data_IF_206729112624
#
_entry.id   IF_206729112624
#
_cell.length_a   1.000
_cell.length_b   1.000
_cell.length_c   1.000
_cell.angle_alpha   90.00
_cell.angle_beta   90.00
_cell.angle_gamma   90.00
#
_symmetry.space_group_name_H-M   'P 1'
#
loop_
_entity.id
_entity.type
_entity.pdbx_description
1 polymer ?
#
# COMPACT_ATOMS: atom_id res chain seq x y z
N UNK A 1 -23.40 7.73 60.02
CA UNK A 1 -24.51 8.53 60.99
C UNK A 1 -23.58 9.91 61.65
N UNK A 2 -23.84 11.04 60.81
CA UNK A 2 -23.52 12.14 61.47
C UNK A 2 -23.64 13.36 60.21
N UNK A 3 -24.77 14.49 60.70
CA UNK A 3 -25.81 15.13 60.25
C UNK A 3 -25.09 16.56 60.60
N UNK A 4 -25.49 17.86 59.68
CA UNK A 4 -26.03 18.97 60.27
C UNK A 4 -24.47 20.07 60.41
N UNK A 5 -24.67 21.48 59.50
CA UNK A 5 -25.80 22.01 59.03
C UNK A 5 -24.78 23.49 58.00
N UNK A 6 -26.01 23.65 57.47
CA UNK A 6 -25.51 25.13 56.56
C UNK A 6 -25.51 26.22 57.47
N UNK A 7 -25.07 27.52 56.95
CA UNK A 7 -26.14 28.59 56.78
C UNK A 7 -25.66 28.76 55.50
N UNK A 8 -26.71 29.41 55.02
CA UNK A 8 -27.05 30.43 53.88
C UNK A 8 -26.26 32.16 53.99
N UNK A 9 -26.42 32.71 52.75
CA UNK A 9 -26.12 34.15 52.74
C UNK A 9 -26.87 34.62 51.71
N UNK A 10 -28.08 35.13 51.82
CA UNK A 10 -28.25 35.86 50.03
C UNK A 10 -27.74 37.33 50.19
N UNK A 11 -27.29 38.09 48.69
CA UNK A 11 -27.50 39.37 48.51
C UNK A 11 -28.23 39.75 47.38
N UNK A 12 -28.27 40.47 46.83
CA UNK A 12 -29.06 41.00 45.59
C UNK A 12 -28.60 42.05 44.34
N UNK A 13 -29.08 41.75 43.45
CA UNK A 13 -29.02 43.48 42.80
C UNK A 13 -27.90 43.67 41.74
N UNK A 14 -27.35 43.88 40.33
CA UNK A 14 -28.42 45.01 39.82
C UNK A 14 -27.99 45.36 38.48
N UNK A 15 -28.88 45.21 37.70
CA UNK A 15 -29.67 45.11 36.12
C UNK A 15 -27.76 45.83 35.15
N UNK A 16 -27.81 45.69 34.04
CA UNK A 16 -26.73 45.93 33.38
C UNK A 16 -27.04 45.49 31.47
N UNK A 17 -27.92 46.36 31.23
CA UNK A 17 -27.58 47.05 29.48
C UNK A 17 -26.58 46.11 29.16
N UNK A 18 -27.23 45.58 27.76
CA UNK A 18 -27.72 45.74 26.64
C UNK A 18 -25.88 45.76 25.86
N UNK A 19 -25.31 44.70 25.70
CA UNK A 19 -24.96 44.82 23.45
C UNK A 19 -25.50 43.66 23.15
N UNK A 20 -26.62 44.01 22.19
CA UNK A 20 -26.23 43.58 21.08
C UNK A 20 -25.15 43.23 19.52
N UNK A 21 -24.33 42.81 20.19
CA UNK A 21 -23.57 42.28 18.60
C UNK A 21 -24.05 41.25 17.76
N UNK A 22 -24.55 42.50 16.69
CA UNK A 22 -25.27 41.53 15.79
C UNK A 22 -24.32 40.42 14.99
N UNK A 23 -24.36 39.02 15.39
CA UNK A 23 -23.78 38.14 14.75
C UNK A 23 -24.69 37.91 13.32
N UNK A 24 -23.63 38.71 12.16
CA UNK A 24 -24.30 38.50 10.77
C UNK A 24 -24.27 37.29 10.54
N UNK A 25 -25.69 36.68 9.89
CA UNK A 25 -25.28 35.54 9.31
C UNK A 25 -24.09 35.39 8.40
N UNK A 26 -23.36 33.95 8.65
CA UNK A 26 -22.17 33.78 7.49
C UNK A 26 -23.05 33.20 6.69
N UNK A 27 -22.63 33.35 5.30
CA UNK A 27 -23.67 32.80 4.61
C UNK A 27 -23.43 31.02 4.03
N UNK A 28 -23.90 30.34 4.68
CA UNK A 28 -23.55 29.39 4.62
C UNK A 28 -22.86 28.35 3.54
N UNK A 29 -21.31 28.54 4.28
CA UNK A 29 -20.72 27.43 3.34
C UNK A 29 -21.28 26.32 3.13
N UNK A 30 -21.50 26.30 1.81
CA UNK A 30 -22.27 24.63 0.91
C UNK A 30 -20.65 24.08 1.46
N UNK A 31 -20.91 23.25 2.60
CA UNK A 31 -19.86 22.31 2.24
C UNK A 31 -20.28 21.02 1.38
N UNK A 32 -20.06 21.62 0.13
CA UNK A 32 -19.85 20.61 -0.50
C UNK A 32 -19.20 19.37 -0.02
N UNK A 33 -19.93 18.16 0.07
CA UNK A 33 -19.79 16.89 0.35
C UNK A 33 -19.03 16.53 -0.87
N UNK A 34 -17.12 16.81 -0.46
CA UNK A 34 -16.41 16.94 -1.38
C UNK A 34 -17.24 14.71 -1.01
N UNK A 35 -17.30 13.67 -2.50
CA UNK A 35 -17.44 12.65 -2.12
C UNK A 35 -16.18 12.29 -1.53
N UNK A 36 -16.04 10.96 -1.04
CA UNK A 36 -14.53 10.61 -0.11
C UNK A 36 -13.70 10.67 -1.18
N UNK A 37 -12.22 11.19 -1.11
CA UNK A 37 -11.48 10.76 -2.32
C UNK A 37 -11.26 9.44 -2.12
N UNK A 38 -11.92 8.67 -2.54
CA UNK A 38 -11.21 7.10 -2.52
C UNK A 38 -9.97 7.50 -3.61
N UNK A 39 -8.94 7.51 -3.32
CA UNK A 39 -7.41 7.29 -3.91
C UNK A 39 -7.89 6.63 -5.41
N UNK A 40 -7.47 7.07 -5.54
CA UNK A 40 -7.65 6.59 -7.35
C UNK A 40 -6.52 5.70 -7.44
N UNK A 41 -6.41 4.84 -6.65
CA UNK A 41 -5.18 3.57 -6.90
C UNK A 41 -5.14 3.06 -8.15
N UNK A 42 -4.52 3.77 -9.14
CA UNK A 42 -4.58 4.06 -10.42
C UNK A 42 -4.22 2.37 -10.77
N UNK A 43 -4.62 1.60 -11.88
CA UNK A 43 -3.86 0.82 -12.42
C UNK A 43 -2.65 1.49 -13.42
N UNK A 44 -1.63 0.23 -12.67
CA UNK A 44 -0.31 0.05 -13.33
C UNK A 44 -0.12 -1.22 -14.77
N UNK A 45 0.95 -0.76 -14.94
CA UNK A 45 1.43 -1.73 -15.88
C UNK A 45 3.03 -1.82 -15.59
N UNK A 46 3.21 -3.25 -15.49
CA UNK A 46 4.81 -3.65 -15.42
C UNK A 46 5.03 -4.50 -15.73
N UNK A 47 6.25 -5.07 -16.43
CA UNK A 47 7.02 -6.46 -16.26
C UNK A 47 7.74 -6.49 -15.29
N UNK A 48 7.31 -7.19 -13.94
CA UNK A 48 8.17 -7.92 -12.88
C UNK A 48 8.05 -8.85 -12.31
N UNK A 49 8.36 -9.39 -11.30
CA UNK A 49 8.38 -10.76 -10.40
C UNK A 49 7.27 -10.57 -9.80
N UNK A 50 6.71 -11.02 -9.99
CA UNK A 50 5.07 -11.78 -9.43
C UNK A 50 5.07 -12.98 -8.76
N UNK A 51 5.02 -13.10 -6.98
CA UNK A 51 4.92 -14.59 -6.65
C UNK A 51 3.66 -14.65 -6.09
N UNK A 52 2.89 -15.56 -5.49
CA UNK A 52 2.02 -16.13 -4.68
C UNK A 52 2.07 -15.57 -3.09
N UNK A 53 3.32 -15.78 -2.62
CA UNK A 53 3.05 -15.21 -1.10
C UNK A 53 4.15 -14.55 -0.87
N UNK A 54 4.53 -13.55 0.10
CA UNK A 54 5.72 -12.88 0.30
C UNK A 54 6.65 -13.73 1.06
N UNK A 55 6.60 -14.98 1.47
CA UNK A 55 7.42 -16.02 2.00
C UNK A 55 7.98 -15.99 0.39
N UNK A 56 7.65 -16.07 -0.69
CA UNK A 56 8.29 -16.91 -2.03
C UNK A 56 9.14 -15.67 -2.34
N UNK A 57 8.96 -14.75 -2.30
CA UNK A 57 9.25 -13.50 -3.08
C UNK A 57 10.64 -13.15 -1.58
N UNK A 58 10.64 -13.67 -0.53
CA UNK A 58 11.91 -13.24 0.37
C UNK A 58 12.64 -14.78 -0.29
N UNK A 59 12.37 -15.50 -0.38
CA UNK A 59 13.31 -16.84 -0.85
C UNK A 59 13.82 -16.76 -2.40
N UNK A 60 13.31 -16.10 -2.83
CA UNK A 60 13.55 -15.48 -4.67
C UNK A 60 14.84 -14.87 -4.23
N UNK A 61 15.13 -13.70 -3.23
CA UNK A 61 15.74 -13.18 -3.08
C UNK A 61 16.97 -13.18 -2.53
N UNK A 62 16.77 -14.56 -1.85
CA UNK A 62 18.08 -14.92 -1.18
C UNK A 62 18.77 -16.05 -2.60
N UNK A 63 17.46 -16.65 -3.49
CA UNK A 63 18.22 -17.24 -4.43
C UNK A 63 19.26 -16.90 -5.28
N UNK A 64 18.47 -15.47 -5.57
CA UNK A 64 18.53 -14.79 -6.57
C UNK A 64 20.48 -14.58 -6.52
N UNK A 65 20.75 -14.17 -5.55
CA UNK A 65 22.45 -13.78 -4.98
C UNK A 65 23.21 -15.23 -4.56
N UNK A 66 22.32 -16.64 -4.69
CA UNK A 66 23.06 -17.51 -4.25
C UNK A 66 22.90 -17.80 -5.57
N UNK A 67 22.72 -18.02 -6.64
CA UNK A 67 22.78 -17.92 -8.39
C UNK A 67 23.24 -16.73 -8.85
N UNK A 68 23.67 -15.56 -8.67
CA UNK A 68 24.94 -15.20 -8.87
C UNK A 68 24.25 -13.89 -9.98
N UNK A 69 22.67 -14.04 -9.82
CA UNK A 69 21.79 -12.82 -10.19
C UNK A 69 21.30 -13.32 -11.32
N UNK A 70 20.90 -14.90 -11.47
CA UNK A 70 19.85 -15.41 -12.18
C UNK A 70 18.82 -15.36 -11.75
N UNK A 71 17.73 -14.67 -12.18
CA UNK A 71 16.40 -14.92 -12.15
C UNK A 71 15.67 -15.85 -12.20
N UNK A 72 16.06 -16.57 -13.76
CA UNK A 72 15.58 -17.88 -13.75
C UNK A 72 15.98 -18.50 -12.92
N UNK A 73 16.99 -19.06 -12.94
CA UNK A 73 17.71 -20.08 -11.79
C UNK A 73 16.77 -20.12 -10.51
N UNK A 74 16.55 -18.45 -10.06
CA UNK A 74 15.95 -18.34 -8.77
C UNK A 74 14.67 -18.56 -8.49
N UNK A 75 13.68 -18.34 -9.88
CA UNK A 75 12.56 -18.88 -9.74
C UNK A 75 12.09 -20.20 -9.96
N UNK A 76 13.00 -20.69 -10.67
CA UNK A 76 13.15 -22.09 -11.00
C UNK A 76 13.00 -23.11 -9.50
N UNK A 77 14.27 -22.39 -8.54
CA UNK A 77 14.18 -23.11 -7.37
C UNK A 77 13.28 -22.72 -6.39
N UNK A 78 12.64 -21.68 -6.70
CA UNK A 78 11.38 -21.44 -5.23
C UNK A 78 10.06 -22.34 -6.32
N UNK A 79 10.08 -22.37 -7.44
CA UNK A 79 8.75 -23.39 -8.07
C UNK A 79 9.14 -24.40 -7.49
N UNK A 80 10.00 -25.52 -7.38
CA UNK A 80 10.51 -26.45 -7.46
C UNK A 80 10.20 -26.46 -5.49
N UNK A 81 10.70 -26.10 -5.14
CA UNK A 81 11.02 -25.96 -3.18
C UNK A 81 8.98 -25.76 -2.72
N UNK A 82 8.32 -24.81 -3.76
CA UNK A 82 7.13 -24.67 -3.74
C UNK A 82 5.95 -26.07 -4.07
N UNK A 83 6.64 -27.00 -4.72
CA UNK A 83 5.54 -27.75 -5.54
C UNK A 83 4.82 -27.27 -6.94
N UNK A 84 4.80 -26.10 -6.83
CA UNK A 84 3.50 -25.21 -7.59
C UNK A 84 4.55 -24.68 -8.91
N UNK A 85 4.24 -24.63 -9.92
CA UNK A 85 4.94 -24.58 -11.13
C UNK A 85 5.08 -23.34 -11.65
N UNK A 86 4.18 -22.43 -10.94
CA UNK A 86 4.16 -20.75 -11.32
C UNK A 86 3.64 -20.39 -9.80
N UNK A 87 4.67 -20.51 -8.90
CA UNK A 87 4.94 -20.05 -7.58
C UNK A 87 5.20 -18.48 -7.81
N UNK A 88 6.03 -18.19 -8.33
CA UNK A 88 6.88 -16.72 -9.23
C UNK A 88 6.94 -17.04 -10.25
N UNK A 89 6.77 -15.72 -11.18
CA UNK A 89 7.03 -15.59 -12.76
C UNK A 89 7.27 -13.95 -12.69
N UNK A 90 8.49 -13.80 -13.76
CA UNK A 90 8.38 -12.88 -14.56
C UNK A 90 7.03 -12.57 -15.35
N UNK A 91 6.54 -11.45 -15.39
CA UNK A 91 5.28 -11.50 -16.16
C UNK A 91 5.04 -9.71 -16.44
N UNK A 92 4.18 -9.17 -17.68
CA UNK A 92 3.68 -8.33 -17.65
C UNK A 92 2.34 -8.22 -17.44
N UNK A 93 2.15 -7.40 -16.72
CA UNK A 93 0.78 -7.50 -15.65
C UNK A 93 0.06 -6.18 -15.31
N UNK A 94 -1.27 -5.67 -15.59
CA UNK A 94 -2.11 -5.01 -15.17
C UNK A 94 -2.85 -5.01 -13.66
N UNK A 95 -2.07 -3.94 -12.70
CA UNK A 95 -2.35 -4.18 -11.69
C UNK A 95 -2.52 -2.95 -10.71
N UNK A 96 -3.31 -3.16 -9.88
CA UNK A 96 -3.22 -2.15 -8.20
C UNK A 96 -2.70 -2.51 -7.55
N UNK A 97 -1.57 -1.45 -6.37
CA UNK A 97 -1.37 -1.64 -5.43
C UNK A 97 -1.95 -1.68 -4.39
N UNK A 98 -2.23 -3.00 -3.35
CA UNK A 98 -2.91 -2.90 -2.41
C UNK A 98 -2.20 -2.64 -1.13
N UNK A 99 -1.07 -2.44 -1.11
CA UNK A 99 -0.18 -2.09 0.11
C UNK A 99 1.38 -2.51 0.11
N UNK A 100 2.00 -2.19 1.09
CA UNK A 100 3.33 -2.65 1.61
C UNK A 100 3.09 -4.22 2.68
N UNK A 101 3.69 -5.22 1.84
CA UNK A 101 3.50 -6.36 2.92
C UNK A 101 4.89 -6.40 4.00
N UNK A 102 6.14 -6.00 3.17
CA UNK A 102 7.09 -6.17 3.94
C UNK A 102 8.37 -5.26 3.31
N UNK A 103 9.65 -6.10 3.71
CA UNK A 103 11.16 -5.89 2.87
C UNK A 103 11.45 -6.66 2.96
N UNK A 104 12.30 -6.78 1.66
CA UNK A 104 13.72 -7.73 1.48
C UNK A 104 14.82 -7.03 1.00
N UNK A 105 16.06 -7.80 1.01
CA UNK A 105 17.36 -6.74 0.64
C UNK A 105 18.46 -8.06 0.16
N UNK A 106 18.90 -7.73 -0.94
CA UNK A 106 20.51 -8.36 -1.48
C UNK A 106 21.52 -7.72 -1.34
N UNK A 107 21.95 -8.41 -2.23
CA UNK A 107 23.63 -7.40 -2.11
C UNK A 107 23.71 -6.21 -2.93
N UNK A 108 22.35 -5.82 -3.80
CA UNK A 108 22.44 -4.85 -4.76
C UNK A 108 21.74 -3.62 -4.25
N UNK A 109 20.42 -3.95 -3.78
CA UNK A 109 19.61 -2.93 -3.17
C UNK A 109 18.56 -3.31 -2.13
N UNK A 110 17.86 -2.80 -1.91
CA UNK A 110 16.64 -3.11 -0.70
C UNK A 110 15.33 -2.59 -1.46
N UNK A 111 14.09 -3.52 -1.32
CA UNK A 111 13.21 -3.55 -2.26
C UNK A 111 12.13 -3.76 -1.07
N UNK A 112 10.61 -3.03 -1.32
CA UNK A 112 9.28 -3.38 -0.50
C UNK A 112 9.32 -4.81 -1.34
N UNK A 113 8.23 -5.53 -0.67
CA UNK A 113 7.46 -6.26 -0.79
C UNK A 113 6.36 -5.65 -1.01
N UNK A 114 5.59 -5.59 -2.83
CA UNK A 114 4.31 -5.05 -2.77
C UNK A 114 3.26 -5.70 -2.93
N UNK A 115 2.10 -5.85 -1.92
CA UNK A 115 1.06 -6.34 -2.16
C UNK A 115 0.36 -5.61 -2.89
N UNK A 116 0.26 -6.74 -4.19
CA UNK A 116 -1.24 -5.91 -5.32
C UNK A 116 -2.05 -6.78 -5.77
N UNK A 117 -3.05 -6.53 -6.46
CA UNK A 117 -4.39 -7.07 -7.05
C UNK A 117 -4.48 -6.91 -8.60
N UNK A 118 -3.79 -7.99 -9.05
CA UNK A 118 -3.59 -7.90 -10.73
C UNK A 118 -5.26 -7.98 -11.35
N UNK A 119 -5.51 -7.57 -12.45
CA UNK A 119 -6.84 -7.31 -13.12
C UNK A 119 -6.10 -8.13 -14.88
N UNK A 120 -5.22 -7.61 -15.55
CA UNK A 120 -4.53 -8.30 -16.52
C UNK A 120 -4.00 -8.69 -16.54
N UNK A 121 -3.33 -9.37 -17.28
CA UNK A 121 -2.06 -10.11 -18.20
C UNK A 121 -1.70 -9.94 -19.67
N UNK A 122 -0.59 -9.59 -19.93
CA UNK A 122 0.10 -9.62 -21.25
C UNK A 122 0.51 -10.86 -21.54
N UNK A 123 -0.61 -11.39 -23.05
CA UNK A 123 -0.44 -12.54 -23.63
C UNK A 123 0.24 -12.54 -25.38
N UNK A 124 0.56 -13.23 -26.03
CA UNK A 124 0.75 -13.01 -27.42
C UNK A 124 -0.26 -12.78 -27.93
N UNK A 125 -1.63 -12.34 -27.55
CA UNK A 125 -2.70 -11.97 -28.08
C UNK A 125 -2.69 -10.69 -27.57
N UNK A 126 -1.96 -9.54 -27.18
CA UNK A 126 -2.23 -8.78 -25.85
C UNK A 126 -3.12 -8.63 -24.46
N UNK A 127 -3.48 -8.03 -23.54
CA UNK A 127 -3.72 -7.67 -22.40
C UNK A 127 -5.16 -8.29 -22.34
N UNK A 128 -4.77 -9.68 -22.27
CA UNK A 128 -6.39 -10.42 -21.15
C UNK A 128 -6.45 -9.74 -20.06
N UNK A 129 -8.51 -9.49 -19.57
CA UNK A 129 -8.73 -9.74 -18.41
C UNK A 129 -8.45 -10.82 -17.83
N UNK A 130 -8.01 -10.26 -16.70
CA UNK A 130 -7.70 -12.03 -15.61
C UNK A 130 -8.74 -11.45 -14.15
N UNK A 131 -9.24 -12.63 -13.62
CA UNK A 131 -10.50 -12.65 -12.65
C UNK A 131 -9.10 -12.01 -11.29
N UNK A 132 -9.55 -11.19 -10.66
CA UNK A 132 -9.12 -10.24 -9.31
C UNK A 132 -8.21 -11.54 -9.00
N UNK A 133 -6.55 -11.37 -8.71
CA UNK A 133 -5.95 -12.77 -7.59
C UNK A 133 -4.96 -11.40 -6.86
N UNK A 134 -5.15 -11.57 -5.77
CA UNK A 134 -3.84 -11.23 -4.95
C UNK A 134 -2.48 -11.61 -5.31
N UNK A 135 -1.25 -10.57 -5.64
CA UNK A 135 0.52 -11.42 -5.63
C UNK A 135 1.02 -10.56 -4.73
N UNK A 136 2.76 -10.84 -5.20
CA UNK A 136 3.37 -10.10 -4.28
C UNK A 136 4.25 -9.86 -5.52
N UNK A 137 5.21 -8.22 -5.31
CA UNK A 137 6.10 -7.72 -6.28
C UNK A 137 7.03 -6.91 -5.56
N UNK A 138 8.11 -6.77 -6.17
CA UNK A 138 9.56 -6.22 -6.15
C UNK A 138 9.36 -4.68 -6.40
N UNK A 139 9.62 -3.68 -5.39
CA UNK A 139 9.47 -2.37 -5.78
C UNK A 139 10.35 -1.64 -5.10
N UNK A 140 12.01 -1.34 -5.97
CA UNK A 140 13.01 -0.70 -5.26
C UNK A 140 12.28 0.85 -4.24
N UNK A 141 13.11 1.12 -3.17
CA UNK A 141 12.72 1.63 -2.31
C UNK A 141 13.64 3.09 -2.40
N UNK A 142 14.33 2.86 -2.91
CA UNK A 142 15.47 4.32 -4.09
C UNK A 142 15.12 4.57 -5.02
N UNK A 143 13.72 4.23 -5.40
CA UNK A 143 13.67 5.08 -7.12
C UNK A 143 14.23 4.24 -8.22
N UNK A 144 15.09 3.16 -8.25
CA UNK A 144 15.85 2.21 -9.15
C UNK A 144 14.68 1.79 -10.53
N UNK A 145 15.30 1.59 -11.34
CA UNK A 145 14.18 1.22 -12.66
C UNK A 145 13.57 0.11 -12.53
N UNK A 146 13.43 -0.56 -11.47
CA UNK A 146 12.41 -2.06 -10.92
C UNK A 146 12.72 -3.27 -11.13
N UNK A 147 13.97 -3.17 -12.28
CA UNK A 147 14.42 -4.97 -13.03
C UNK A 147 15.36 -5.29 -12.37
N UNK A 148 14.64 -5.95 -11.52
CA UNK A 148 15.44 -7.26 -10.39
C UNK A 148 16.29 -8.62 -11.16
N UNK A 149 17.64 -8.15 -11.31
CA UNK A 149 17.99 -9.27 -12.05
C UNK A 149 18.64 -8.80 -13.41
N UNK A 150 18.92 -7.72 -13.73
CA UNK A 150 20.21 -6.79 -14.10
C UNK A 150 21.31 -6.76 -14.13
N UNK A 151 22.34 -7.49 -14.52
CA UNK A 151 23.75 -7.69 -14.19
C UNK A 151 24.15 -6.37 -14.51
N UNK A 152 25.19 -5.52 -12.86
CA UNK A 152 25.83 -4.69 -13.27
C UNK A 152 26.28 -4.57 -14.88
N UNK A 153 26.22 -3.83 -15.45
CA UNK A 153 27.34 -3.50 -17.05
C UNK A 153 28.57 -3.25 -16.77
N UNK A 154 29.48 -3.91 -17.22
CA UNK A 154 30.97 -3.77 -16.52
C UNK A 154 31.75 -2.25 -17.12
#
# INVERSE_FOLDING_TARGET
>A
MLALALPAQAQEGTRGTSQLQQQKPQPEQEQQAQPPQEGQQSVEVETNLFCGTQQQVARFMSLLDENGGSAEAAITAVNAENKTPDACAIATVAYRRAGIAGEVKNVAATFDVMRIVVMGVYTVKGFEAALPMELFTLVPRNGGDGTVGRRPEP
#
